data_IF_692626058991
#
_entry.id   IF_692626058991
#
_cell.length_a   1.000
_cell.length_b   1.000
_cell.length_c   1.000
_cell.angle_alpha   90.00
_cell.angle_beta   90.00
_cell.angle_gamma   90.00
#
_symmetry.space_group_name_H-M   'P 1'
#
loop_
_entity.id
_entity.type
_entity.pdbx_description
1 polymer ?
#
# COMPACT_ATOMS: atom_id res chain seq x y z
N UNK A 1 -32.17 -18.04 -11.33
CA UNK A 1 -31.47 -16.14 -11.01
C UNK A 1 -30.42 -16.22 -10.73
N UNK A 2 -28.95 -16.34 -11.46
CA UNK A 2 -27.80 -16.65 -11.08
C UNK A 2 -26.90 -15.31 -11.74
N UNK A 3 -27.60 -14.90 -12.84
CA UNK A 3 -26.89 -13.84 -13.15
C UNK A 3 -25.78 -12.23 -12.71
N UNK A 4 -26.67 -11.67 -11.30
CA UNK A 4 -26.75 -10.48 -11.13
C UNK A 4 -25.90 -10.33 -10.09
N UNK A 5 -25.40 -11.63 -9.20
CA UNK A 5 -24.24 -11.82 -8.15
C UNK A 5 -22.70 -12.18 -8.93
N UNK A 6 -22.63 -12.70 -9.94
CA UNK A 6 -21.32 -12.88 -10.59
C UNK A 6 -20.87 -11.45 -10.70
N UNK A 7 -22.10 -11.05 -11.49
CA UNK A 7 -21.67 -9.11 -12.33
C UNK A 7 -21.31 -8.59 -11.10
N UNK A 8 -21.86 -8.41 -9.82
CA UNK A 8 -21.52 -7.79 -8.82
C UNK A 8 -20.14 -8.16 -8.24
N UNK A 9 -19.70 -9.03 -7.97
CA UNK A 9 -18.47 -10.25 -8.00
C UNK A 9 -17.42 -9.78 -9.05
N UNK A 10 -17.77 -9.15 -10.10
CA UNK A 10 -17.05 -9.11 -11.24
C UNK A 10 -16.53 -7.28 -10.84
N UNK A 11 -17.43 -7.05 -11.21
CA UNK A 11 -17.23 -5.54 -10.66
C UNK A 11 -16.60 -5.08 -9.73
N UNK A 12 -16.88 -5.54 -8.56
CA UNK A 12 -16.55 -5.46 -7.28
C UNK A 12 -14.75 -5.74 -7.42
N UNK A 13 -14.36 -7.04 -7.84
CA UNK A 13 -12.77 -7.37 -8.20
C UNK A 13 -12.24 -6.45 -9.15
N UNK A 14 -12.71 -5.40 -9.88
CA UNK A 14 -12.32 -4.14 -10.45
C UNK A 14 -12.43 -3.01 -9.81
N UNK A 15 -12.73 -3.28 -8.42
CA UNK A 15 -12.15 -1.76 -7.47
C UNK A 15 -13.55 -0.82 -7.84
N UNK A 16 -14.47 -1.37 -8.31
CA UNK A 16 -15.95 -0.56 -8.68
C UNK A 16 -16.32 -0.01 -7.49
N UNK A 17 -16.63 1.36 -7.18
CA UNK A 17 -17.20 2.10 -6.06
C UNK A 17 -18.45 1.50 -5.59
N UNK A 18 -18.80 0.58 -4.50
CA UNK A 18 -20.13 0.24 -4.03
C UNK A 18 -21.17 1.23 -3.64
N UNK A 19 -21.11 2.79 -3.67
CA UNK A 19 -21.64 3.83 -2.70
C UNK A 19 -21.52 4.57 -4.05
N UNK A 20 -21.92 4.55 -5.10
CA UNK A 20 -22.05 5.24 -6.00
C UNK A 20 -23.57 6.01 -6.07
N UNK A 21 -23.93 6.73 -6.25
CA UNK A 21 -25.74 7.31 -6.63
C UNK A 21 -25.84 7.63 -7.82
N UNK A 22 -27.59 7.31 -7.94
CA UNK A 22 -28.07 7.50 -9.21
C UNK A 22 -28.66 9.07 -9.05
N UNK A 23 -29.57 9.69 -10.49
CA UNK A 23 -29.46 10.87 -10.40
C UNK A 23 -30.75 11.31 -8.68
N UNK A 24 -31.18 10.08 -8.98
CA UNK A 24 -32.07 10.20 -7.10
C UNK A 24 -31.63 10.03 -5.97
N UNK A 25 -30.09 10.07 -6.11
CA UNK A 25 -29.46 9.55 -4.68
C UNK A 25 -29.36 7.85 -4.66
N UNK A 26 -30.28 7.30 -5.30
CA UNK A 26 -30.02 5.73 -4.55
C UNK A 26 -29.06 5.15 -5.15
N UNK A 27 -28.38 4.31 -4.02
CA UNK A 27 -27.15 3.34 -4.14
C UNK A 27 -27.60 1.66 -4.60
N UNK A 28 -26.24 1.20 -5.19
CA UNK A 28 -26.25 -0.31 -5.30
C UNK A 28 -27.41 -0.95 -4.26
N UNK A 29 -26.63 -0.83 -2.97
CA UNK A 29 -27.08 -1.32 -2.12
C UNK A 29 -29.08 -1.30 -1.60
N UNK A 30 -29.49 0.31 -2.22
CA UNK A 30 -30.50 0.87 -1.64
C UNK A 30 -31.50 -0.08 -3.17
N UNK A 31 -30.74 -0.37 -3.94
CA UNK A 31 -31.47 -0.70 -5.23
C UNK A 31 -31.66 -2.51 -5.13
N UNK A 32 -30.80 -3.17 -4.53
CA UNK A 32 -30.76 -3.96 -4.13
C UNK A 32 -31.48 -5.00 -3.01
N UNK A 33 -31.66 -3.62 -1.78
CA UNK A 33 -32.65 -4.08 -0.85
C UNK A 33 -34.49 -4.06 -1.41
N UNK A 34 -34.49 -2.53 -2.45
CA UNK A 34 -36.02 -2.79 -2.62
C UNK A 34 -36.41 -3.95 -3.66
N UNK A 35 -34.94 -4.50 -4.06
CA UNK A 35 -36.00 -5.61 -5.19
C UNK A 35 -35.35 -7.06 -4.28
N UNK A 36 -35.30 -7.02 -2.42
CA UNK A 36 -35.46 -8.59 -1.99
C UNK A 36 -34.37 -9.49 -2.25
N UNK A 37 -32.93 -8.41 -3.04
CA UNK A 37 -32.14 -9.80 -3.20
C UNK A 37 -30.66 -9.55 -2.16
N UNK A 38 -31.72 -10.80 -0.83
CA UNK A 38 -30.60 -11.00 -0.09
C UNK A 38 -28.86 -10.78 -0.28
N UNK A 39 -28.80 -12.02 -1.16
CA UNK A 39 -27.45 -12.35 -1.64
C UNK A 39 -26.54 -10.72 -2.18
N UNK A 40 -27.26 -10.02 -3.04
CA UNK A 40 -26.42 -9.01 -3.31
C UNK A 40 -26.61 -7.71 -2.39
N UNK A 41 -27.37 -7.72 -1.49
CA UNK A 41 -26.85 -7.01 -0.19
C UNK A 41 -25.41 -7.46 0.75
N UNK A 42 -25.79 -8.82 0.52
CA UNK A 42 -24.68 -9.63 1.32
C UNK A 42 -23.04 -9.03 0.80
N UNK A 43 -23.31 -8.99 -0.63
CA UNK A 43 -21.78 -8.97 -0.91
C UNK A 43 -22.05 -7.56 -0.97
N UNK A 44 -22.56 -6.64 -1.49
CA UNK A 44 -21.97 -5.37 -1.34
C UNK A 44 -22.00 -4.81 -0.10
N UNK A 45 -22.38 -5.18 1.16
CA UNK A 45 -22.06 -4.97 2.41
C UNK A 45 -20.39 -5.82 2.56
N UNK A 46 -20.38 -6.67 1.52
CA UNK A 46 -18.74 -7.79 2.12
C UNK A 46 -18.29 -6.71 1.45
N UNK A 47 -18.29 -5.58 0.31
CA UNK A 47 -17.69 -4.70 -0.25
C UNK A 47 -17.76 -3.59 0.01
N UNK A 48 -18.12 -2.92 1.27
CA UNK A 48 -17.64 -2.12 2.04
C UNK A 48 -19.03 -0.97 1.14
N UNK A 49 -20.12 -1.39 1.08
CA UNK A 49 -21.23 -0.47 0.77
C UNK A 49 -21.93 -0.26 1.97
N UNK A 50 -22.16 0.94 1.90
CA UNK A 50 -22.56 1.90 2.96
C UNK A 50 -24.26 2.22 3.34
N UNK A 51 -24.56 1.35 4.46
CA UNK A 51 -26.04 1.05 4.61
C UNK A 51 -26.78 2.05 5.38
N UNK A 52 -25.70 3.68 5.20
CA UNK A 52 -26.47 4.72 6.11
C UNK A 52 -27.12 5.63 5.27
N UNK A 53 -26.46 5.43 3.85
CA UNK A 53 -26.88 6.57 2.84
C UNK A 53 -27.97 6.45 2.26
N UNK A 54 -28.87 7.88 2.61
CA UNK A 54 -30.29 7.77 2.20
C UNK A 54 -30.50 8.40 0.77
N UNK A 55 -31.70 8.29 0.25
CA UNK A 55 -32.21 8.83 -0.90
C UNK A 55 -32.50 10.07 -1.43
N UNK A 56 -33.00 10.40 -2.63
CA UNK A 56 -33.82 12.03 -2.41
C UNK A 56 -34.59 12.12 -1.45
N UNK A 57 -35.35 10.49 -0.68
CA UNK A 57 -36.96 10.80 -0.29
C UNK A 57 -36.11 10.87 1.11
N UNK A 58 -35.28 10.89 1.63
CA UNK A 58 -34.19 10.67 3.10
C UNK A 58 -34.84 9.18 3.55
N UNK A 59 -34.88 8.18 2.57
CA UNK A 59 -34.95 6.96 3.00
C UNK A 59 -33.43 5.85 2.98
N UNK A 60 -32.79 5.56 3.90
CA UNK A 60 -31.96 4.22 4.07
C UNK A 60 -31.91 3.33 3.19
N UNK A 61 -31.13 2.15 2.85
CA UNK A 61 -31.60 1.02 2.52
C UNK A 61 -32.41 0.23 3.63
N UNK A 62 -32.24 0.48 4.47
CA UNK A 62 -32.70 -0.12 6.00
C UNK A 62 -34.43 -0.01 5.43
N UNK A 63 -34.80 1.27 5.29
CA UNK A 63 -36.15 1.52 5.12
C UNK A 63 -36.70 1.46 3.56
N UNK A 64 -36.08 0.96 2.44
CA UNK A 64 -36.18 0.63 1.20
C UNK A 64 -36.77 -0.60 1.27
N UNK A 65 -35.79 -1.63 2.20
CA UNK A 65 -36.16 -2.83 2.21
C UNK A 65 -37.50 -3.20 2.84
N UNK A 66 -38.06 -2.34 3.83
CA UNK A 66 -39.29 -2.17 4.24
C UNK A 66 -40.55 -1.89 3.76
N UNK A 67 -40.29 -1.45 3.11
CA UNK A 67 -40.99 -0.83 2.10
C UNK A 67 -41.57 -1.09 0.35
N UNK A 68 -40.21 -2.28 0.50
CA UNK A 68 -40.46 -3.34 -0.94
C UNK A 68 -41.91 -3.39 -0.96
N UNK A 69 -42.79 -3.01 -1.85
CA UNK A 69 -44.03 -3.89 -2.55
C UNK A 69 -43.76 -4.98 -3.50
N UNK A 70 -42.58 -4.55 -4.28
CA UNK A 70 -42.33 -5.73 -5.39
C UNK A 70 -42.03 -6.90 -5.11
N UNK A 71 -43.50 -7.82 -5.59
CA UNK A 71 -43.84 -9.22 -5.34
C UNK A 71 -44.85 -9.29 -5.94
N UNK A 72 -44.89 -9.59 -7.25
CA UNK A 72 -45.47 -10.13 -7.91
C UNK A 72 -45.14 -11.61 -8.59
N UNK A 73 -44.07 -12.09 -8.23
CA UNK A 73 -43.58 -13.17 -8.33
C UNK A 73 -43.60 -14.54 -7.46
N UNK A 74 -43.51 -15.92 -7.94
CA UNK A 74 -43.77 -17.15 -7.00
C UNK A 74 -43.27 -17.38 -5.75
N UNK A 75 -41.72 -16.74 -5.62
CA UNK A 75 -41.06 -16.92 -4.37
C UNK A 75 -40.60 -15.60 -3.84
N UNK A 76 -42.56 -15.07 -3.36
CA UNK A 76 -42.65 -14.63 -2.10
C UNK A 76 -42.52 -14.88 -0.94
N UNK A 77 -41.37 -15.18 -0.57
CA UNK A 77 -41.02 -15.38 0.78
C UNK A 77 -40.49 -14.38 1.95
N UNK A 78 -41.28 -14.27 2.66
CA UNK A 78 -41.49 -12.79 3.90
C UNK A 78 -39.92 -13.23 4.32
N UNK A 79 -39.05 -14.40 3.98
CA UNK A 79 -37.47 -14.48 4.49
C UNK A 79 -36.62 -13.89 3.89
N UNK A 80 -36.81 -13.57 2.15
CA UNK A 80 -36.21 -12.47 1.79
C UNK A 80 -35.72 -11.24 1.82
N UNK A 81 -37.20 -10.96 2.34
CA UNK A 81 -37.18 -9.58 2.68
C UNK A 81 -36.62 -9.47 4.33
N UNK A 82 -36.63 -10.73 5.14
CA UNK A 82 -36.54 -10.60 6.77
C UNK A 82 -34.85 -10.72 6.84
N UNK A 83 -34.33 -11.28 5.86
CA UNK A 83 -32.43 -11.45 5.26
C UNK A 83 -32.49 -9.93 4.74
N UNK A 84 -32.92 -9.35 3.95
CA UNK A 84 -32.32 -8.26 3.75
C UNK A 84 -32.46 -6.80 5.00
N UNK A 85 -33.26 -7.18 5.22
CA UNK A 85 -33.59 -5.98 6.65
C UNK A 85 -32.90 -6.86 7.79
N UNK A 86 -31.94 -7.89 8.30
CA UNK A 86 -31.90 -8.48 9.19
C UNK A 86 -30.23 -7.86 9.18
N UNK A 87 -29.69 -8.03 7.23
CA UNK A 87 -28.53 -7.85 6.72
C UNK A 87 -28.04 -6.22 7.17
N UNK A 88 -28.68 -5.35 6.69
CA UNK A 88 -28.62 -4.29 6.87
C UNK A 88 -29.38 -3.63 8.41
N UNK A 89 -30.08 -3.94 9.23
CA UNK A 89 -30.28 -3.75 10.35
C UNK A 89 -29.13 -4.05 11.17
N UNK A 90 -27.90 -5.01 10.94
CA UNK A 90 -26.87 -5.47 11.79
C UNK A 90 -25.67 -4.47 11.00
N UNK A 91 -25.45 -4.17 9.96
CA UNK A 91 -24.50 -2.96 9.45
C UNK A 91 -25.03 -2.20 9.88
N UNK A 92 -26.07 -1.22 10.23
CA UNK A 92 -26.78 0.02 10.20
C UNK A 92 -26.61 0.40 11.93
N UNK A 93 -26.73 -1.00 12.58
CA UNK A 93 -26.29 -0.99 14.12
C UNK A 93 -24.50 -0.73 14.41
N UNK A 94 -23.65 -1.56 13.71
CA UNK A 94 -22.51 -1.17 13.23
C UNK A 94 -22.00 -0.25 13.49
N UNK A 95 -22.52 0.64 12.00
CA UNK A 95 -22.28 1.95 11.71
C UNK A 95 -22.88 3.14 12.96
N UNK A 96 -23.63 2.99 13.58
CA UNK A 96 -24.05 3.69 14.54
C UNK A 96 -23.04 3.87 15.86
N UNK A 97 -23.17 2.39 16.23
CA UNK A 97 -21.80 2.36 17.38
C UNK A 97 -20.65 3.11 16.99
N UNK A 98 -20.30 2.97 15.85
CA UNK A 98 -18.62 3.78 15.07
C UNK A 98 -19.14 5.18 15.29
N UNK A 99 -20.29 6.16 15.18
CA UNK A 99 -20.66 7.14 15.31
C UNK A 99 -20.28 7.56 16.32
N UNK A 100 -21.02 6.85 17.60
CA UNK A 100 -20.94 7.26 18.79
C UNK A 100 -19.55 7.33 19.54
N UNK A 101 -18.17 7.05 18.92
CA UNK A 101 -17.21 6.36 19.53
C UNK A 101 -16.08 7.98 18.92
N UNK A 102 -16.47 8.84 18.61
CA UNK A 102 -15.06 10.36 17.79
C UNK A 102 -14.67 10.03 16.69
N UNK A 103 -14.09 10.75 16.13
CA UNK A 103 -14.29 12.07 15.18
C UNK A 103 -14.21 12.20 13.66
N UNK A 104 -14.94 12.83 13.26
CA UNK A 104 -14.92 13.03 11.53
C UNK A 104 -14.02 12.68 11.12
N UNK A 105 -13.83 11.40 10.26
CA UNK A 105 -13.42 10.69 9.32
C UNK A 105 -14.04 10.01 8.15
N UNK A 106 -13.78 10.11 6.72
CA UNK A 106 -15.02 9.73 6.21
C UNK A 106 -14.27 8.20 6.22
N UNK A 107 -15.44 6.79 5.79
CA UNK A 107 -15.16 5.65 6.26
C UNK A 107 -14.70 4.85 5.15
N UNK A 108 -14.15 5.40 4.00
CA UNK A 108 -13.46 5.33 3.10
C UNK A 108 -11.71 5.79 3.50
N UNK A 109 -11.97 6.39 4.01
CA UNK A 109 -10.30 7.22 4.50
C UNK A 109 -9.81 6.53 5.80
N UNK A 110 -10.62 6.54 6.81
CA UNK A 110 -10.67 5.59 8.26
C UNK A 110 -9.75 4.33 7.40
N UNK A 111 -10.65 3.56 6.18
CA UNK A 111 -10.62 2.27 5.78
C UNK A 111 -9.52 2.35 5.22
N UNK A 112 -9.03 3.00 4.53
CA UNK A 112 -7.37 3.19 3.69
C UNK A 112 -6.65 3.48 5.16
N UNK A 113 -6.44 4.74 6.00
CA UNK A 113 -5.99 4.79 7.17
C UNK A 113 -5.24 3.45 7.80
N UNK A 114 -6.34 2.60 8.16
CA UNK A 114 -6.57 1.63 9.11
C UNK A 114 -5.45 0.50 7.77
N UNK A 115 -5.65 0.47 6.75
CA UNK A 115 -4.99 -0.61 5.91
C UNK A 115 -3.65 -0.39 5.95
N UNK A 116 -3.46 1.23 5.76
CA UNK A 116 -2.10 1.88 5.77
C UNK A 116 -1.16 1.19 6.78
N UNK A 117 -1.80 1.47 8.01
CA UNK A 117 -1.49 1.01 9.72
C UNK A 117 -0.98 -0.07 9.24
N UNK A 118 -2.30 -1.31 9.09
CA UNK A 118 -1.38 -2.59 9.38
C UNK A 118 -0.57 -3.15 8.31
N UNK A 119 -0.62 -2.26 6.65
CA UNK A 119 0.84 -2.59 6.04
C UNK A 119 2.01 -1.94 6.98
N UNK A 120 1.99 -1.30 7.28
CA UNK A 120 2.86 -0.07 7.97
C UNK A 120 3.47 -1.32 8.76
N UNK A 121 2.42 -1.64 9.74
CA UNK A 121 2.84 -2.85 11.41
C UNK A 121 3.64 -4.11 10.29
N UNK A 122 3.11 -4.70 9.46
CA UNK A 122 3.46 -5.99 8.84
C UNK A 122 4.71 -5.65 8.53
N UNK A 123 5.27 -4.33 7.07
CA UNK A 123 6.43 -3.86 7.04
C UNK A 123 6.94 -4.06 8.11
N UNK A 124 6.80 -3.03 9.32
CA UNK A 124 7.79 -3.36 10.28
C UNK A 124 8.40 -4.67 11.12
N UNK A 125 7.29 -5.27 10.63
CA UNK A 125 7.69 -6.75 11.79
C UNK A 125 8.76 -7.84 10.74
N UNK A 126 8.71 -7.22 8.98
CA UNK A 126 9.08 -8.02 8.14
C UNK A 126 10.81 -7.52 8.20
N UNK A 127 10.37 -5.70 8.33
CA UNK A 127 11.58 -5.13 8.36
C UNK A 127 12.97 -5.96 9.97
N UNK A 128 12.23 -6.35 10.56
CA UNK A 128 12.97 -6.96 12.00
C UNK A 128 13.38 -8.16 11.64
N UNK A 129 12.39 -8.94 10.37
CA UNK A 129 12.84 -10.30 10.25
C UNK A 129 14.24 -10.22 9.46
N UNK A 130 14.14 -9.45 8.66
CA UNK A 130 14.93 -8.99 7.66
C UNK A 130 16.40 -8.71 7.88
N UNK A 131 16.27 -7.87 9.20
CA UNK A 131 17.40 -7.47 10.23
C UNK A 131 18.14 -8.51 10.54
N UNK A 132 17.37 -9.74 11.48
CA UNK A 132 17.30 -11.32 11.90
C UNK A 132 18.45 -11.99 10.86
N UNK A 133 17.81 -11.94 9.40
CA UNK A 133 18.17 -12.75 8.41
C UNK A 133 19.93 -11.91 8.03
N UNK A 134 19.90 -10.71 8.14
CA UNK A 134 21.03 -9.93 7.72
C UNK A 134 22.13 -10.56 8.88
N UNK A 135 21.59 -10.53 10.30
CA UNK A 135 22.61 -10.31 11.33
C UNK A 135 23.52 -11.67 10.84
N UNK A 136 22.76 -12.74 10.81
CA UNK A 136 22.64 -13.94 10.31
C UNK A 136 23.49 -14.56 8.97
N UNK A 137 23.94 -13.55 8.52
CA UNK A 137 24.58 -13.73 6.93
C UNK A 137 23.84 -14.21 5.99
N UNK A 138 22.83 -14.28 6.07
CA UNK A 138 21.35 -14.65 5.00
C UNK A 138 20.44 -13.97 4.53
N UNK A 139 21.68 -13.62 3.63
CA UNK A 139 21.57 -12.34 2.56
C UNK A 139 20.35 -12.57 1.94
N UNK A 140 20.08 -13.49 1.28
CA UNK A 140 18.96 -14.17 0.16
C UNK A 140 17.51 -13.50 1.04
N UNK A 141 17.72 -14.26 2.17
CA UNK A 141 16.65 -14.57 2.95
C UNK A 141 15.97 -13.20 3.28
N UNK A 142 16.93 -11.79 4.14
CA UNK A 142 16.97 -10.67 3.88
C UNK A 142 16.28 -10.02 2.80
N UNK A 143 17.04 -10.04 1.49
CA UNK A 143 16.29 -9.41 0.45
C UNK A 143 14.78 -10.09 0.26
N UNK A 144 14.57 -11.16 0.34
CA UNK A 144 12.56 -11.75 0.40
C UNK A 144 12.13 -10.99 1.15
N UNK A 145 12.61 -10.73 2.45
CA UNK A 145 11.50 -10.07 3.85
C UNK A 145 11.50 -9.05 3.05
N UNK A 146 12.70 -8.25 2.74
CA UNK A 146 12.53 -6.44 2.61
C UNK A 146 11.88 -6.50 1.77
N UNK A 147 11.68 -6.93 0.49
CA UNK A 147 11.12 -6.80 -0.68
C UNK A 147 9.33 -7.06 -0.55
N UNK A 148 9.11 -8.00 0.26
CA UNK A 148 7.89 -8.61 0.84
C UNK A 148 7.43 -6.86 1.25
N UNK A 149 8.02 -6.57 2.56
CA UNK A 149 8.01 -5.39 2.87
C UNK A 149 7.72 -4.15 2.36
N UNK A 150 8.47 -4.01 1.45
CA UNK A 150 8.38 -2.86 0.12
C UNK A 150 7.10 -3.13 -0.36
N UNK A 151 6.55 -4.32 -0.53
CA UNK A 151 5.04 -4.83 -1.31
C UNK A 151 4.26 -3.77 -0.21
N UNK A 152 4.22 -3.59 1.38
CA UNK A 152 3.24 -2.72 2.02
C UNK A 152 3.92 -1.41 2.16
N UNK A 153 5.07 -0.87 1.61
CA UNK A 153 5.30 0.30 2.14
C UNK A 153 6.66 0.84 1.18
N UNK A 154 6.58 2.20 0.30
CA UNK A 154 7.47 2.77 -0.27
C UNK A 154 8.59 3.63 0.62
N UNK A 155 9.45 2.68 1.70
CA UNK A 155 10.30 3.17 2.89
C UNK A 155 11.68 3.32 2.33
N UNK A 156 12.64 4.27 2.59
CA UNK A 156 13.97 4.81 2.66
C UNK A 156 14.57 3.88 3.00
N UNK A 157 14.57 3.52 4.18
CA UNK A 157 14.98 2.66 5.01
C UNK A 157 15.79 1.26 4.47
N UNK A 158 13.76 1.04 4.46
CA UNK A 158 13.97 -0.49 3.81
C UNK A 158 14.60 -1.06 2.32
N UNK A 159 14.73 0.10 1.44
CA UNK A 159 15.58 0.09 0.08
C UNK A 159 16.88 0.18 0.52
N UNK A 160 17.54 1.10 1.60
CA UNK A 160 18.58 1.21 2.09
C UNK A 160 19.07 -0.20 2.59
N UNK A 161 18.81 -0.92 3.38
CA UNK A 161 18.93 -2.18 3.78
C UNK A 161 18.94 -3.36 2.97
N UNK A 162 18.17 -3.74 1.82
CA UNK A 162 18.13 -4.38 0.78
C UNK A 162 19.64 -4.21 0.04
N UNK A 163 19.57 -2.36 -0.87
CA UNK A 163 20.81 -2.30 -0.78
C UNK A 163 22.13 -2.57 -0.16
N UNK A 164 22.44 -3.20 0.89
CA UNK A 164 23.17 -3.21 1.78
C UNK A 164 23.33 -5.25 1.40
N UNK A 165 22.24 -5.88 1.44
CA UNK A 165 22.52 -6.90 1.61
C UNK A 165 22.88 -7.44 -0.20
N UNK A 166 22.44 -6.85 -1.08
CA UNK A 166 23.21 -6.82 -2.77
C UNK A 166 24.40 -6.86 -2.81
N UNK A 167 24.66 -5.89 -1.74
CA UNK A 167 26.25 -5.11 -1.87
C UNK A 167 27.40 -6.32 -1.23
N UNK A 168 26.63 -7.08 -0.14
CA UNK A 168 27.38 -8.50 0.45
C UNK A 168 27.22 -9.64 -0.70
N UNK A 169 26.17 -9.57 -1.73
CA UNK A 169 25.81 -10.96 -2.98
C UNK A 169 26.60 -10.11 -3.68
N UNK A 170 27.04 -9.53 -4.04
CA UNK A 170 27.84 -8.84 -4.80
C UNK A 170 27.27 -8.60 -6.35
N UNK A 171 26.02 -7.95 -6.12
CA UNK A 171 24.95 -7.67 -7.31
C UNK A 171 24.64 -5.99 -7.01
N UNK A 172 25.87 -5.56 -7.59
CA UNK A 172 26.46 -4.47 -7.61
C UNK A 172 25.16 -3.21 -8.46
N UNK A 173 24.42 -3.37 -9.83
CA UNK A 173 23.21 -3.33 -10.29
C UNK A 173 22.11 -2.88 -9.47
N UNK A 174 21.94 -3.87 -8.78
CA UNK A 174 20.47 -4.02 -7.87
C UNK A 174 20.81 -3.14 -6.19
N UNK A 175 21.75 -3.06 -6.05
CA UNK A 175 22.25 -2.85 -5.23
C UNK A 175 21.75 -1.28 -5.10
N UNK A 176 22.92 -0.30 -6.58
CA UNK A 176 22.75 0.86 -7.06
C UNK A 176 21.25 1.74 -7.42
N UNK A 177 20.23 0.49 -7.81
CA UNK A 177 18.65 0.58 -7.85
C UNK A 177 18.66 1.53 -6.72
N UNK A 178 18.01 0.11 -5.66
CA UNK A 178 17.75 0.61 -4.21
C UNK A 178 18.43 1.43 -3.38
N UNK A 179 19.76 1.61 -3.70
CA UNK A 179 20.33 2.90 -2.85
C UNK A 179 19.59 4.44 -3.43
N UNK A 180 19.72 4.63 -4.87
CA UNK A 180 18.76 5.51 -5.53
C UNK A 180 17.82 6.05 -5.58
N UNK A 181 17.08 5.03 -5.62
CA UNK A 181 15.55 5.14 -4.47
C UNK A 181 15.15 5.39 -3.32
N UNK A 182 16.36 4.89 -2.43
CA UNK A 182 16.27 5.45 -0.75
C UNK A 182 16.77 7.22 -1.04
N UNK A 183 17.73 7.07 -1.92
CA UNK A 183 17.92 8.79 -1.51
C UNK A 183 16.79 9.73 -1.89
N UNK A 184 16.74 9.23 -2.96
CA UNK A 184 15.41 9.97 -4.10
C UNK A 184 14.21 10.13 -2.86
N UNK A 185 13.46 9.25 -1.82
CA UNK A 185 12.69 9.11 -0.92
C UNK A 185 13.29 10.05 0.16
N UNK A 186 14.20 10.05 1.03
CA UNK A 186 14.59 10.52 1.84
C UNK A 186 14.87 12.21 2.06
N UNK A 187 14.54 12.18 0.82
CA UNK A 187 14.25 14.46 0.42
C UNK A 187 15.69 14.99 1.67
N UNK A 188 14.96 15.98 1.35
CA UNK A 188 15.81 16.68 2.73
C UNK A 188 16.06 16.36 4.01
N UNK A 189 15.68 15.32 5.07
CA UNK A 189 16.32 14.40 6.15
C UNK A 189 17.44 13.77 5.69
N UNK A 190 17.22 12.81 4.12
CA UNK A 190 18.66 12.46 4.06
C UNK A 190 18.69 10.91 4.53
N UNK A 191 19.48 10.41 3.94
CA UNK A 191 19.91 8.93 3.83
C UNK A 191 21.33 8.74 3.93
N UNK A 192 22.20 9.26 5.12
CA UNK A 192 23.69 9.04 4.55
C UNK A 192 23.99 7.39 4.18
N UNK A 193 23.49 6.46 5.01
CA UNK A 193 23.79 4.95 4.91
C UNK A 193 23.69 4.88 2.89
N UNK A 194 21.99 5.29 2.54
CA UNK A 194 21.77 5.23 1.88
C UNK A 194 23.10 6.11 0.80
N UNK A 195 23.26 7.05 0.86
CA UNK A 195 24.50 7.87 0.02
C UNK A 195 25.62 6.98 -0.31
N UNK A 196 26.47 6.24 1.02
CA UNK A 196 27.44 5.55 1.01
C UNK A 196 27.09 4.57 0.22
N UNK A 197 25.94 3.37 0.47
CA UNK A 197 25.49 2.59 -0.47
C UNK A 197 25.72 2.59 -1.86
N UNK A 198 25.40 4.13 -2.14
CA UNK A 198 24.83 4.00 -3.57
C UNK A 198 26.44 4.41 -4.82
N UNK A 199 27.63 5.32 -3.46
CA UNK A 199 28.57 5.75 -3.92
C UNK A 199 29.46 4.03 -4.22
N UNK A 200 29.02 3.07 -3.26
CA UNK A 200 29.61 1.72 -2.84
C UNK A 200 29.45 1.09 -4.28
N UNK A 201 28.12 1.20 -4.75
CA UNK A 201 27.21 0.39 -5.64
C UNK A 201 28.31 1.02 -7.02
N UNK A 202 28.49 1.74 -7.09
CA UNK A 202 28.66 2.86 -8.45
C UNK A 202 30.25 1.94 -8.71
N UNK A 203 31.14 2.32 -7.03
CA UNK A 203 32.69 1.95 -7.50
C UNK A 203 32.59 0.38 -7.63
N UNK A 204 31.63 -0.66 -7.10
CA UNK A 204 31.72 -2.39 -7.88
C UNK A 204 31.31 -1.80 -9.14
N UNK A 205 30.62 -1.09 -10.07
CA UNK A 205 30.60 -1.41 -11.19
C UNK A 205 31.32 -0.46 -11.86
N UNK A 206 32.38 0.08 -11.34
CA UNK A 206 33.46 0.96 -12.15
C UNK A 206 33.16 2.52 -12.78
N UNK A 207 31.84 2.41 -12.33
CA UNK A 207 31.34 3.90 -12.17
C UNK A 207 31.78 4.76 -11.56
N UNK A 208 32.93 5.30 -12.07
CA UNK A 208 33.83 6.12 -11.05
C UNK A 208 33.19 7.66 -10.65
N UNK A 209 33.28 8.32 -11.94
CA UNK A 209 32.14 9.38 -11.59
C UNK A 209 31.05 9.34 -11.19
N UNK A 210 30.54 8.13 -11.39
CA UNK A 210 28.61 8.25 -10.66
C UNK A 210 29.06 8.28 -9.53
N UNK A 211 30.38 7.35 -8.62
CA UNK A 211 30.74 7.07 -7.65
C UNK A 211 31.12 8.61 -6.45
N UNK A 212 32.21 9.00 -7.28
CA UNK A 212 32.25 10.23 -6.86
C UNK A 212 31.20 11.34 -6.76
N UNK A 213 30.67 11.97 -7.36
CA UNK A 213 29.56 12.80 -7.48
C UNK A 213 28.29 12.24 -6.26
N UNK A 214 27.91 10.77 -6.13
CA UNK A 214 26.91 10.43 -4.91
C UNK A 214 27.54 10.72 -3.52
N UNK A 215 28.94 10.32 -3.13
CA UNK A 215 29.91 10.56 -2.58
C UNK A 215 29.78 12.35 -2.28
N UNK A 216 29.86 13.15 -2.72
CA UNK A 216 29.83 14.47 -2.85
C UNK A 216 28.37 15.00 -2.78
N UNK A 217 27.48 14.53 -3.23
CA UNK A 217 25.96 14.59 -2.92
C UNK A 217 25.87 14.49 -1.07
N UNK A 218 26.27 13.50 -0.67
CA UNK A 218 26.10 12.93 0.34
C UNK A 218 26.90 13.61 1.34
N UNK A 219 28.08 14.24 1.21
CA UNK A 219 28.97 15.22 1.78
C UNK A 219 28.25 16.56 1.92
N UNK A 220 27.96 17.29 0.59
CA UNK A 220 26.74 18.03 1.15
C UNK A 220 25.66 18.52 2.21
N UNK A 221 25.40 17.27 2.52
CA UNK A 221 24.15 17.13 3.53
C UNK A 221 25.07 16.68 4.76
N UNK A 222 26.07 16.19 4.68
CA UNK A 222 26.82 15.15 5.95
C UNK A 222 28.50 15.16 5.38
N UNK A 223 28.91 17.06 6.14
CA UNK A 223 30.45 17.55 5.63
C UNK A 223 31.25 16.57 6.49
N UNK A 224 30.66 16.19 7.72
CA UNK A 224 31.67 15.50 8.70
C UNK A 224 32.08 13.98 8.53
N UNK A 225 30.91 13.24 7.10
CA UNK A 225 31.17 11.97 7.40
C UNK A 225 32.19 11.18 6.98
N UNK A 226 33.35 10.65 7.51
CA UNK A 226 34.46 9.94 7.31
C UNK A 226 34.27 9.70 6.54
N UNK A 227 32.92 8.14 6.61
CA UNK A 227 32.97 6.88 5.27
C UNK A 227 32.56 7.42 3.78
N UNK A 228 32.27 8.58 3.78
CA UNK A 228 31.90 9.69 2.56
C UNK A 228 32.80 10.19 1.94
N UNK A 229 33.79 11.05 2.93
CA UNK A 229 34.90 11.32 2.41
C UNK A 229 35.90 10.24 1.75
N UNK A 230 36.24 9.39 2.68
CA UNK A 230 36.96 7.76 2.05
C UNK A 230 36.65 7.50 0.74
N UNK A 231 35.14 7.35 0.60
CA UNK A 231 34.33 6.86 -0.75
C UNK A 231 35.02 7.55 -1.76
N UNK A 232 34.90 8.96 -1.46
CA UNK A 232 35.17 10.12 -2.71
C UNK A 232 36.52 9.65 -2.86
N UNK A 233 37.57 10.25 -1.99
CA UNK A 233 38.95 9.81 -2.58
C UNK A 233 39.10 8.53 -3.11
N UNK A 234 38.56 7.20 -2.75
CA UNK A 234 38.84 6.00 -3.35
C UNK A 234 37.93 6.35 -4.81
N UNK A 235 37.42 6.50 -5.17
CA UNK A 235 37.05 6.56 -6.66
C UNK A 235 37.26 7.78 -7.06
N UNK A 236 38.20 8.92 -6.31
CA UNK A 236 39.14 9.69 -7.57
C UNK A 236 40.66 9.29 -7.99
N UNK A 237 41.08 8.39 -6.78
CA UNK A 237 42.41 7.83 -6.90
C UNK A 237 42.28 6.50 -8.18
N UNK A 238 41.28 5.76 -7.78
CA UNK A 238 41.11 4.64 -9.17
C UNK A 238 40.96 5.47 -10.28
N UNK A 239 39.70 6.87 -10.44
CA UNK A 239 39.98 6.95 -11.66
C UNK A 239 40.99 7.91 -12.27
N UNK A 240 42.09 8.12 -11.22
CA UNK A 240 43.53 9.02 -11.83
C UNK A 240 44.12 7.55 -12.27
N UNK A 241 43.84 6.75 -11.91
CA UNK A 241 44.79 5.09 -11.81
C UNK A 241 44.26 5.17 -12.99
N UNK A 242 43.51 4.44 -13.54
CA UNK A 242 42.68 3.78 -15.29
C UNK A 242 43.02 4.98 -16.19
N UNK A 243 43.62 6.03 -15.77
CA UNK A 243 43.65 7.34 -17.06
C UNK A 243 44.97 7.01 -17.14
N UNK A 244 45.93 7.05 -15.86
CA UNK A 244 47.73 6.97 -15.96
C UNK A 244 47.99 5.49 -16.59
N UNK A 245 47.26 4.38 -16.52
CA UNK A 245 47.52 3.13 -16.93
C UNK A 245 46.77 3.06 -18.76
N UNK A 246 45.82 3.85 -19.14
CA UNK A 246 45.43 4.02 -20.26
C UNK A 246 46.46 4.96 -21.25
N UNK A 247 47.42 5.58 -20.52
CA UNK A 247 47.81 6.73 -21.46
C UNK A 247 49.73 6.05 -21.48
N UNK A 248 49.93 4.59 -21.14
CA UNK A 248 51.07 3.90 -21.44
C UNK A 248 51.04 3.06 -21.89
#
# INVERSE_FOLDING_TARGET
MYGCTDAIAALMRRKANPNVRTKVHETPLQLAAYYRHAEACALLLAHRARADLADAQGRTPLASAKESKCGSGPDNSGQAQARCVELLAARAAKEAAWREGRPAESPDEAGAAAALLVGAREAAELRQQGNGFFAKGQYNEAVAAYSIALSFLDDAVLYSNRSECYLKLQRALEAKLDAQKAVGLAGEAGNKKAAWRLGRACLALGELPQAAEAARVGLRLWPADAALRQLANDAENERRRRLRGEAS
#
